data_IF_031184859938
#
_entry.id   IF_031184859938
#
_cell.length_a   1.000
_cell.length_b   1.000
_cell.length_c   1.000
_cell.angle_alpha   90.00
_cell.angle_beta   90.00
_cell.angle_gamma   90.00
#
_symmetry.space_group_name_H-M   'P 1'
#
loop_
_entity.id
_entity.type
_entity.pdbx_description
1 polymer ?
#
# COMPACT_ATOMS: atom_id res chain seq x y z
N UNK A 1 -24.61 6.41 16.95
CA UNK A 1 -24.40 5.92 15.90
C UNK A 1 -22.71 5.45 16.94
N UNK A 2 -22.30 3.79 16.95
CA UNK A 2 -20.98 4.29 17.36
C UNK A 2 -19.66 4.85 17.04
N UNK A 3 -19.14 5.12 17.87
CA UNK A 3 -17.85 6.15 16.75
C UNK A 3 -17.12 4.88 16.07
N UNK A 4 -16.12 4.95 15.51
CA UNK A 4 -15.68 4.67 14.70
C UNK A 4 -14.00 4.36 15.38
N UNK A 5 -13.71 3.84 16.03
CA UNK A 5 -12.36 3.63 16.95
C UNK A 5 -10.79 2.75 16.31
N UNK A 6 -10.11 4.32 16.49
CA UNK A 6 -8.73 3.48 16.17
C UNK A 6 -8.01 3.51 17.27
N UNK A 7 -7.72 2.63 17.31
CA UNK A 7 -6.63 2.38 18.38
C UNK A 7 -5.35 2.70 18.33
N UNK A 8 -4.45 3.16 18.87
CA UNK A 8 -3.65 3.86 18.68
C UNK A 8 -2.08 3.44 19.78
N UNK A 9 -1.32 2.52 19.92
CA UNK A 9 -0.51 2.06 20.97
C UNK A 9 0.90 2.45 20.31
N UNK A 10 1.64 2.43 21.71
CA UNK A 10 3.31 2.81 21.27
C UNK A 10 3.91 1.57 21.34
N UNK A 11 4.76 1.50 20.38
CA UNK A 11 5.67 0.17 20.42
C UNK A 11 7.31 0.27 19.79
N UNK A 12 8.22 0.35 20.98
CA UNK A 12 9.20 0.89 20.67
C UNK A 12 10.28 0.49 19.72
N UNK A 13 10.45 -0.85 19.13
CA UNK A 13 11.06 -1.93 18.97
C UNK A 13 10.00 -2.91 17.68
N UNK A 14 11.10 -4.33 17.66
CA UNK A 14 10.28 -5.15 16.79
C UNK A 14 10.55 -6.31 17.90
N UNK A 15 10.71 -6.05 19.47
CA UNK A 15 10.34 -7.27 20.30
C UNK A 15 9.14 -7.91 20.07
N UNK A 16 9.18 -9.33 19.97
CA UNK A 16 7.73 -10.21 19.58
C UNK A 16 6.72 -9.95 20.77
N UNK A 17 7.16 -10.42 22.18
CA UNK A 17 6.53 -9.98 23.08
C UNK A 17 5.99 -8.66 23.42
N UNK A 18 6.68 -7.68 22.99
CA UNK A 18 6.34 -6.07 23.47
C UNK A 18 5.15 -6.07 21.66
N UNK A 19 5.59 -6.42 20.89
CA UNK A 19 4.84 -5.85 19.74
C UNK A 19 3.07 -6.85 19.96
N UNK A 20 3.40 -8.25 20.13
CA UNK A 20 1.94 -9.08 20.60
C UNK A 20 1.48 -8.23 21.69
N UNK A 21 1.84 -7.53 22.83
CA UNK A 21 0.96 -7.21 23.95
C UNK A 21 0.21 -5.97 23.76
N UNK A 22 1.17 -4.85 22.76
CA UNK A 22 0.87 -3.87 22.00
C UNK A 22 -0.49 -4.50 21.06
N UNK A 23 -0.89 -5.53 19.98
CA UNK A 23 -1.07 -5.69 19.10
C UNK A 23 -3.10 -6.03 19.75
N UNK A 24 -2.70 -7.25 20.82
CA UNK A 24 -3.59 -7.52 22.02
C UNK A 24 -4.14 -6.33 23.02
N UNK A 25 -3.66 -5.45 23.24
CA UNK A 25 -3.83 -4.13 23.91
C UNK A 25 -4.98 -3.53 22.86
N UNK A 26 -4.26 -3.12 21.39
CA UNK A 26 -5.61 -2.71 20.64
C UNK A 26 -6.54 -3.05 20.35
N UNK A 27 -6.28 -4.59 20.00
CA UNK A 27 -7.28 -5.56 19.97
C UNK A 27 -8.76 -5.12 21.34
N UNK A 28 -7.99 -4.99 22.68
CA UNK A 28 -8.63 -5.34 23.49
C UNK A 28 -10.11 -3.96 23.25
N UNK A 29 -9.13 -2.56 23.33
CA UNK A 29 -9.73 -1.47 22.93
C UNK A 29 -10.66 -1.09 21.78
N UNK A 30 -10.46 -1.94 20.93
CA UNK A 30 -11.81 -1.69 20.00
C UNK A 30 -12.72 -2.80 20.14
N UNK A 31 -12.83 -3.39 21.11
CA UNK A 31 -13.72 -4.06 21.77
C UNK A 31 -13.62 -5.80 21.69
N UNK A 32 -12.53 -5.80 21.69
CA UNK A 32 -12.12 -7.64 21.86
C UNK A 32 -12.00 -8.35 20.55
N UNK A 33 -11.22 -9.53 20.20
CA UNK A 33 -10.92 -10.06 19.03
C UNK A 33 -12.28 -10.89 18.66
N UNK A 34 -12.98 -11.18 19.78
CA UNK A 34 -14.29 -11.89 19.38
C UNK A 34 -15.26 -10.78 18.12
N UNK A 35 -14.75 -9.51 17.75
CA UNK A 35 -15.78 -8.78 17.12
C UNK A 35 -15.09 -8.71 14.97
N UNK A 36 -14.31 -9.59 15.82
CA UNK A 36 -13.11 -9.79 14.30
C UNK A 36 -13.10 -10.95 13.99
N UNK A 37 -13.17 -12.26 14.55
CA UNK A 37 -12.96 -13.47 14.28
C UNK A 37 -13.99 -14.56 15.09
N UNK A 38 -14.56 -15.23 13.99
CA UNK A 38 -15.76 -16.12 14.48
C UNK A 38 -14.79 -17.41 14.37
N UNK A 39 -16.01 -18.27 15.20
CA UNK A 39 -16.02 -20.01 14.95
C UNK A 39 -15.71 -20.59 13.96
N UNK A 40 -14.92 -21.09 13.41
CA UNK A 40 -14.96 -21.98 12.41
C UNK A 40 -14.34 -21.07 10.89
N UNK A 41 -14.02 -19.59 11.28
CA UNK A 41 -13.04 -19.06 10.16
C UNK A 41 -11.87 -19.53 9.57
N UNK A 42 -12.47 -19.16 8.40
CA UNK A 42 -10.74 -19.61 7.83
C UNK A 42 -10.11 -18.09 7.66
N UNK A 43 -9.24 -17.61 8.43
CA UNK A 43 -8.50 -16.19 7.93
C UNK A 43 -7.30 -16.55 7.10
N UNK A 44 -7.43 -15.53 6.70
CA UNK A 44 -5.97 -14.62 5.50
C UNK A 44 -5.37 -13.43 6.03
N UNK A 45 -4.07 -13.46 6.48
CA UNK A 45 -3.15 -12.59 6.64
C UNK A 45 -2.89 -11.80 5.28
N UNK A 46 -3.00 -10.68 5.36
CA UNK A 46 -2.70 -9.81 3.70
C UNK A 46 -1.55 -8.64 4.29
N UNK A 47 -0.30 -9.05 4.42
CA UNK A 47 0.36 -8.45 4.71
C UNK A 47 1.01 -7.29 3.54
N UNK A 48 1.81 -5.96 4.03
CA UNK A 48 2.46 -5.60 2.50
C UNK A 48 3.36 -6.05 2.06
N UNK A 49 3.35 -7.09 0.46
CA UNK A 49 4.70 -7.29 -0.03
C UNK A 49 4.89 -6.33 -1.12
N UNK A 50 5.19 -5.32 -1.11
CA UNK A 50 5.15 -4.51 -2.55
C UNK A 50 6.89 -5.04 -3.41
N UNK A 51 7.90 -5.36 -2.64
CA UNK A 51 9.18 -5.68 -3.42
C UNK A 51 9.67 -6.38 -2.66
N UNK A 52 10.88 -7.54 -3.39
CA UNK A 52 11.81 -8.02 -2.92
C UNK A 52 12.96 -7.07 -1.96
N UNK A 53 12.71 -6.65 -0.75
CA UNK A 53 13.60 -6.19 0.24
C UNK A 53 13.92 -7.08 1.53
N UNK A 54 14.83 -6.43 2.27
CA UNK A 54 14.78 -6.71 3.74
C UNK A 54 14.00 -5.90 4.18
N UNK A 55 13.59 -6.69 5.83
CA UNK A 55 12.38 -5.41 6.21
C UNK A 55 13.18 -4.30 6.80
N UNK A 56 14.70 -4.42 6.73
CA UNK A 56 14.76 -2.65 7.50
C UNK A 56 14.45 -1.32 6.96
N UNK A 57 14.39 -2.25 5.32
CA UNK A 57 14.06 -1.07 4.36
C UNK A 57 12.93 -0.10 4.36
N UNK A 58 11.50 -0.86 5.68
CA UNK A 58 10.29 -0.40 6.06
C UNK A 58 9.87 -0.46 4.39
N UNK A 59 9.80 -1.29 3.64
CA UNK A 59 9.03 -1.49 2.13
C UNK A 59 7.97 -2.30 2.19
N UNK A 60 8.11 -3.54 3.15
CA UNK A 60 7.27 -4.68 3.31
C UNK A 60 6.51 -4.48 4.79
N UNK A 61 5.46 -4.85 5.18
CA UNK A 61 5.37 -5.62 6.51
C UNK A 61 6.89 -5.71 7.41
N UNK A 62 6.85 -5.77 8.48
CA UNK A 62 7.95 -6.33 9.36
C UNK A 62 7.64 -7.84 9.82
N UNK A 63 8.12 -8.86 9.77
CA UNK A 63 8.26 -10.14 9.92
C UNK A 63 7.79 -10.16 11.65
N UNK A 64 8.15 -9.65 12.51
CA UNK A 64 7.52 -9.63 14.23
C UNK A 64 6.30 -9.20 14.10
N UNK A 65 5.98 -8.17 13.29
CA UNK A 65 4.45 -7.47 13.24
C UNK A 65 3.61 -9.33 12.92
N UNK A 66 3.92 -9.13 11.49
CA UNK A 66 3.14 -10.68 11.27
C UNK A 66 3.07 -11.96 12.41
N UNK A 67 4.60 -12.34 13.22
CA UNK A 67 4.79 -13.27 13.96
C UNK A 67 3.49 -13.13 14.89
N UNK A 68 3.83 -11.92 15.55
CA UNK A 68 2.46 -11.71 16.87
C UNK A 68 1.17 -11.87 16.67
N UNK A 69 1.01 -11.33 15.64
CA UNK A 69 -0.73 -11.57 15.27
C UNK A 69 -1.09 -12.99 14.83
N UNK A 70 0.06 -13.93 13.74
CA UNK A 70 0.14 -15.54 14.24
C UNK A 70 -0.14 -15.67 15.12
N UNK A 71 0.75 -16.00 16.60
CA UNK A 71 0.90 -16.26 17.37
C UNK A 71 -0.28 -16.16 18.48
N UNK A 72 -0.83 -14.53 18.61
CA UNK A 72 -2.44 -14.39 18.60
C UNK A 72 -3.37 -15.18 18.34
N UNK A 73 -3.27 -15.38 17.06
CA UNK A 73 -4.67 -16.32 16.06
C UNK A 73 -4.28 -18.04 17.00
N UNK A 74 -3.19 -18.58 17.09
CA UNK A 74 -2.77 -19.41 17.33
C UNK A 74 -3.48 -20.03 18.82
N UNK A 75 -2.97 -18.71 19.62
CA UNK A 75 -3.73 -19.38 20.83
C UNK A 75 -5.10 -19.24 21.41
N UNK A 76 -5.76 -18.67 20.02
CA UNK A 76 -7.35 -18.91 20.51
C UNK A 76 -7.95 -20.15 19.06
N UNK A 77 -6.93 -20.75 18.47
CA UNK A 77 -7.79 -21.52 17.25
C UNK A 77 -8.19 -22.60 17.76
N UNK A 78 -7.54 -23.02 18.85
CA UNK A 78 -8.67 -24.41 19.71
C UNK A 78 -9.85 -23.67 20.15
N UNK A 79 -10.22 -22.71 20.95
CA UNK A 79 -11.58 -22.15 21.81
C UNK A 79 -12.20 -21.76 20.44
N UNK A 80 -11.63 -21.29 19.00
CA UNK A 80 -12.51 -20.56 17.96
C UNK A 80 -12.53 -21.79 16.93
N UNK A 81 -12.25 -22.94 16.90
CA UNK A 81 -12.39 -23.86 16.16
C UNK A 81 -11.56 -23.40 14.61
N UNK A 82 -10.24 -22.77 14.69
CA UNK A 82 -10.63 -21.79 13.33
C UNK A 82 -9.92 -22.78 12.60
N UNK A 83 -10.57 -22.91 11.54
CA UNK A 83 -10.41 -24.37 10.07
C UNK A 83 -9.01 -24.03 9.31
N UNK A 84 -8.28 -22.10 9.14
CA UNK A 84 -7.22 -22.41 8.06
C UNK A 84 -7.03 -20.87 8.85
N UNK A 85 -5.41 -20.67 9.01
CA UNK A 85 -4.78 -19.27 8.65
C UNK A 85 -3.66 -19.60 7.54
N UNK A 86 -4.05 -18.54 6.57
CA UNK A 86 -2.75 -18.39 5.49
C UNK A 86 -2.87 -17.11 4.99
N UNK A 87 -1.74 -16.63 4.50
CA UNK A 87 -1.31 -15.60 3.76
C UNK A 87 -0.90 -15.22 2.92
N UNK A 88 -1.06 -13.98 2.22
CA UNK A 88 -0.48 -14.07 0.74
C UNK A 88 -0.68 -12.37 0.47
N UNK A 89 0.02 -12.39 -0.60
CA UNK A 89 -0.19 -10.86 -1.42
C UNK A 89 0.39 -10.89 -2.89
N UNK A 90 0.11 -9.92 -3.67
CA UNK A 90 0.25 -9.51 -5.27
C UNK A 90 1.09 -8.42 -4.85
N UNK A 91 2.51 -8.14 -5.08
CA UNK A 91 3.52 -7.18 -5.42
C UNK A 91 3.25 -7.21 -7.34
N UNK A 92 3.83 -5.52 -7.58
CA UNK A 92 3.87 -5.57 -8.56
C UNK A 92 4.73 -5.67 -9.76
N UNK A 93 5.69 -6.47 -9.04
CA UNK A 93 6.92 -7.07 -9.88
C UNK A 93 7.74 -8.13 -8.76
N UNK A 94 7.11 -9.71 -9.67
CA UNK A 94 7.73 -10.71 -8.83
C UNK A 94 6.77 -11.62 -8.57
N UNK A 95 6.91 -12.76 -8.04
CA UNK A 95 5.68 -13.33 -7.15
C UNK A 95 5.64 -13.05 -5.66
N UNK A 96 4.66 -12.99 -4.75
CA UNK A 96 4.64 -12.59 -3.44
C UNK A 96 5.23 -13.55 -2.71
N UNK A 97 5.23 -15.09 -3.23
CA UNK A 97 6.20 -15.74 -2.00
C UNK A 97 7.66 -14.97 -2.24
N UNK A 98 7.93 -15.09 -3.32
CA UNK A 98 9.86 -14.23 -3.39
C UNK A 98 10.03 -13.06 -2.86
N UNK A 99 8.91 -12.21 -2.43
CA UNK A 99 8.72 -11.17 -1.64
C UNK A 99 9.12 -11.11 -0.31
N UNK A 100 8.03 -12.44 0.53
CA UNK A 100 8.04 -12.90 1.75
C UNK A 100 8.90 -13.54 1.89
N UNK A 101 10.09 -14.40 1.42
CA UNK A 101 11.14 -14.45 1.69
C UNK A 101 12.18 -14.05 1.68
N UNK A 102 12.31 -12.89 0.90
CA UNK A 102 13.32 -11.33 1.19
C UNK A 102 12.98 -10.61 2.20
N UNK A 103 11.91 -10.73 2.59
CA UNK A 103 11.50 -9.96 4.22
C UNK A 103 11.50 -10.36 4.97
N UNK A 104 12.05 -12.05 5.58
CA UNK A 104 11.93 -13.00 6.42
C UNK A 104 10.54 -13.45 6.76
N UNK A 105 9.38 -12.74 6.37
CA UNK A 105 8.25 -13.49 6.44
C UNK A 105 7.78 -14.76 6.39
N UNK A 106 8.80 -15.42 5.09
CA UNK A 106 7.97 -16.79 4.56
C UNK A 106 8.86 -17.60 5.78
N UNK A 107 10.42 -17.03 6.25
CA UNK A 107 10.97 -17.81 7.40
C UNK A 107 10.17 -18.12 8.81
N UNK A 108 9.20 -16.89 9.29
CA UNK A 108 8.31 -16.83 10.51
C UNK A 108 7.10 -18.02 10.38
N UNK A 109 6.56 -17.88 8.81
CA UNK A 109 5.12 -18.45 8.10
C UNK A 109 5.79 -19.98 8.48
N UNK A 110 6.65 -20.35 8.05
CA UNK A 110 7.09 -21.85 7.92
C UNK A 110 7.28 -22.33 9.57
N UNK A 111 8.26 -21.39 10.16
CA UNK A 111 8.63 -21.61 11.85
C UNK A 111 6.98 -22.17 12.47
N UNK A 112 5.76 -21.11 12.08
CA UNK A 112 4.56 -21.63 12.69
C UNK A 112 3.89 -22.14 11.98
N UNK A 113 3.99 -23.12 10.91
CA UNK A 113 3.17 -23.82 9.94
C UNK A 113 1.92 -23.26 8.96
N UNK A 114 2.22 -21.85 8.86
CA UNK A 114 1.47 -21.12 8.28
C UNK A 114 1.53 -21.22 6.41
N UNK A 115 0.33 -21.41 5.77
CA UNK A 115 0.64 -21.80 4.40
C UNK A 115 0.62 -20.33 3.83
N UNK A 116 1.12 -20.83 2.75
CA UNK A 116 1.21 -18.98 1.59
C UNK A 116 0.20 -19.37 0.89
N UNK A 117 -0.84 -18.79 0.60
CA UNK A 117 -1.90 -18.39 -0.22
C UNK A 117 -1.45 -18.21 -1.66
N UNK A 118 -1.25 -18.66 -3.03
CA UNK A 118 -1.28 -18.04 -3.89
C UNK A 118 -1.89 -16.66 -4.70
N UNK A 119 -1.62 -15.79 -5.11
CA UNK A 119 -2.29 -14.74 -5.44
C UNK A 119 -2.23 -14.64 -6.93
N UNK A 120 -1.51 -15.63 -7.77
CA UNK A 120 -1.37 -15.49 -9.14
C UNK A 120 -2.90 -15.89 -10.05
N UNK A 121 -3.91 -16.79 -9.09
CA UNK A 121 -4.99 -17.57 -9.29
C UNK A 121 -6.22 -16.01 -9.76
N UNK A 122 -6.73 -15.33 -10.83
CA UNK A 122 -7.60 -14.55 -10.69
C UNK A 122 -8.96 -14.72 -11.19
N UNK A 123 -9.62 -14.29 -10.62
CA UNK A 123 -11.40 -14.23 -10.05
C UNK A 123 -12.13 -13.24 -10.59
N UNK A 124 -13.10 -12.93 -11.33
CA UNK A 124 -13.56 -11.80 -11.98
C UNK A 124 -14.88 -11.84 -10.97
N UNK A 125 -14.88 -10.19 -10.47
CA UNK A 125 -16.49 -10.67 -9.05
C UNK A 125 -16.76 -9.40 -9.41
N UNK A 126 -18.48 -9.41 -9.58
CA UNK A 126 -19.27 -8.22 -9.97
C UNK A 126 -19.52 -7.31 -8.66
N UNK A 127 -19.10 -5.64 -8.91
CA UNK A 127 -19.27 -4.72 -7.21
C UNK A 127 -20.27 -4.10 -8.38
N UNK A 128 -21.70 -4.31 -8.40
CA UNK A 128 -22.89 -3.16 -8.83
C UNK A 128 -22.34 -2.07 -7.79
N UNK A 129 -22.68 -2.10 -6.39
CA UNK A 129 -22.41 -0.99 -5.27
C UNK A 129 -20.82 0.06 -5.60
N UNK A 130 -20.11 -0.35 -6.27
CA UNK A 130 -18.69 0.08 -6.20
C UNK A 130 -19.20 1.71 -7.14
N UNK A 131 -18.63 2.92 -6.96
CA UNK A 131 -18.65 3.98 -7.14
C UNK A 131 -18.15 4.49 -8.77
N UNK A 132 -17.07 4.06 -8.69
CA UNK A 132 -16.26 3.98 -9.87
C UNK A 132 -16.60 2.88 -10.49
N UNK A 133 -16.01 1.74 -10.06
CA UNK A 133 -15.66 0.16 -10.40
C UNK A 133 -16.69 -0.74 -10.12
N UNK A 134 -17.68 -1.49 -11.62
CA UNK A 134 -18.62 -1.93 -10.76
C UNK A 134 -17.90 -3.54 -11.37
N UNK A 135 -16.78 -3.84 -11.03
CA UNK A 135 -16.28 -5.01 -11.13
C UNK A 135 -14.91 -5.40 -10.89
N UNK A 136 -14.34 -6.39 -10.37
CA UNK A 136 -12.95 -6.06 -10.41
C UNK A 136 -12.66 -7.90 -10.58
N UNK A 137 -11.24 -7.89 -10.95
CA UNK A 137 -10.87 -9.33 -10.71
C UNK A 137 -9.92 -9.50 -9.93
N UNK A 138 -9.77 -9.95 -8.83
CA UNK A 138 -8.77 -10.16 -7.53
C UNK A 138 -8.28 -11.73 -7.35
N UNK A 139 -7.38 -11.94 -6.24
CA UNK A 139 -6.81 -13.40 -6.46
C UNK A 139 -8.25 -14.07 -5.64
N UNK A 140 -7.60 -15.56 -6.24
CA UNK A 140 -8.75 -16.34 -5.67
C UNK A 140 -8.59 -16.84 -4.16
N UNK A 141 -7.85 -16.48 -3.08
CA UNK A 141 -7.98 -16.59 -1.82
C UNK A 141 -8.71 -15.87 -0.67
N UNK A 142 -8.70 -14.31 -1.64
CA UNK A 142 -9.45 -13.29 -1.46
C UNK A 142 -11.10 -13.84 -0.67
N UNK A 143 -11.44 -14.52 -1.90
CA UNK A 143 -12.63 -14.70 -1.81
C UNK A 143 -13.25 -16.33 -1.01
N UNK A 144 -12.26 -17.38 -1.22
CA UNK A 144 -12.25 -18.42 -0.38
C UNK A 144 -11.74 -18.06 1.31
N UNK A 145 -11.84 -16.89 1.63
CA UNK A 145 -11.05 -16.12 3.13
C UNK A 145 -12.81 -15.44 3.93
N UNK A 146 -12.97 -16.76 5.26
CA UNK A 146 -14.23 -16.05 5.58
C UNK A 146 -13.89 -14.17 6.23
N UNK A 147 -12.61 -14.50 7.09
CA UNK A 147 -11.76 -12.96 7.57
C UNK A 147 -10.47 -12.85 7.45
N UNK A 148 -10.40 -11.76 7.00
CA UNK A 148 -9.22 -10.79 6.53
C UNK A 148 -8.58 -10.05 7.01
N UNK A 149 -7.32 -9.68 7.69
CA UNK A 149 -6.69 -9.08 8.47
C UNK A 149 -5.39 -8.64 7.84
N UNK A 150 -5.69 -7.29 7.32
CA UNK A 150 -4.70 -6.50 6.68
C UNK A 150 -3.62 -6.05 7.67
N UNK A 151 -2.30 -6.00 6.96
CA UNK A 151 -1.33 -5.90 8.27
C UNK A 151 -0.52 -4.64 7.08
N UNK A 152 -0.97 -3.35 6.86
CA UNK A 152 -0.28 -2.16 5.68
C UNK A 152 0.80 -1.76 6.56
N UNK A 153 2.30 -1.49 5.59
CA UNK A 153 3.57 -0.49 6.48
C UNK A 153 3.03 0.81 5.98
N UNK A 154 3.50 1.49 6.90
CA UNK A 154 2.97 3.15 6.99
C UNK A 154 3.85 4.09 5.81
N UNK A 155 3.70 4.12 4.53
CA UNK A 155 4.76 5.01 3.57
C UNK A 155 3.97 6.34 3.02
N UNK A 156 5.24 7.22 3.02
CA UNK A 156 5.30 8.05 2.00
C UNK A 156 4.89 7.21 0.64
N UNK A 157 4.37 8.41 -0.43
CA UNK A 157 3.86 7.63 -1.98
C UNK A 157 3.75 8.67 -2.47
N UNK A 158 4.30 8.93 -3.56
CA UNK A 158 4.41 9.66 -4.94
C UNK A 158 3.29 10.06 -5.36
N UNK A 159 2.66 9.15 -5.48
CA UNK A 159 1.02 9.16 -6.33
C UNK A 159 0.16 9.91 -4.89
N UNK A 160 -0.07 8.75 -4.05
CA UNK A 160 -1.56 9.40 -3.19
C UNK A 160 -0.93 9.80 -2.15
N UNK A 161 0.48 10.71 -2.16
CA UNK A 161 1.29 11.48 -0.70
C UNK A 161 1.34 10.62 0.59
N UNK A 162 0.63 9.31 0.27
CA UNK A 162 0.85 8.23 1.60
C UNK A 162 0.56 7.03 0.70
N UNK A 163 1.17 6.05 1.64
CA UNK A 163 0.38 4.29 1.41
C UNK A 163 0.19 3.81 3.26
N UNK A 164 -0.77 3.40 3.31
CA UNK A 164 -1.79 2.49 4.68
C UNK A 164 -2.76 1.90 4.12
N UNK A 165 -3.42 1.94 5.02
CA UNK A 165 -4.62 0.31 4.80
C UNK A 165 -5.44 0.27 3.80
N UNK A 166 -6.20 1.68 3.20
CA UNK A 166 -6.83 1.50 2.09
C UNK A 166 -5.85 0.96 1.18
N UNK A 167 -4.84 1.61 0.50
CA UNK A 167 -3.46 0.94 -0.71
C UNK A 167 -3.15 -0.20 -0.33
N UNK A 168 -2.99 -0.82 1.10
CA UNK A 168 -2.76 -2.16 0.82
C UNK A 168 -3.38 -3.33 0.52
N UNK A 169 -5.05 -2.88 -0.32
CA UNK A 169 -5.24 -3.78 -0.37
C UNK A 169 -5.45 -4.12 -2.12
N UNK A 170 -4.90 -2.70 -2.94
CA UNK A 170 -4.47 -3.15 -4.12
C UNK A 170 -3.91 -4.17 -4.86
N UNK A 171 -2.65 -4.70 -3.48
CA UNK A 171 -2.51 -6.31 -3.16
C UNK A 171 -3.15 -7.01 -3.65
N UNK A 172 -4.60 -7.28 -3.70
CA UNK A 172 -5.34 -8.13 -3.58
C UNK A 172 -5.62 -8.62 -5.12
N UNK A 173 -5.41 -7.35 -6.50
CA UNK A 173 -5.50 -7.62 -7.68
C UNK A 173 -4.35 -8.12 -8.26
N UNK A 174 -4.42 -9.38 -8.68
CA UNK A 174 -3.32 -10.02 -9.29
C UNK A 174 -2.59 -10.18 -10.40
N UNK A 175 -0.97 -9.90 -10.17
CA UNK A 175 -0.17 -9.47 -11.64
C UNK A 175 -0.17 -7.99 -12.33
N UNK A 176 -0.06 -7.92 -13.26
CA UNK A 176 0.18 -6.66 -14.44
C UNK A 176 -1.23 -5.71 -14.84
N UNK A 177 -2.13 -6.26 -13.97
CA UNK A 177 -3.49 -5.54 -13.94
C UNK A 177 -3.56 -4.15 -12.90
N UNK A 178 -2.57 -4.37 -12.06
CA UNK A 178 -2.30 -3.22 -11.60
C UNK A 178 -1.66 -2.02 -11.95
N UNK A 179 -1.07 -2.11 -13.56
CA UNK A 179 -0.98 -1.39 -13.71
C UNK A 179 -1.59 -0.80 -15.42
N UNK A 180 -2.61 -1.93 -15.40
CA UNK A 180 -3.41 -1.36 -16.38
C UNK A 180 -5.01 -0.05 -15.46
N UNK A 181 -5.06 -0.41 -14.41
CA UNK A 181 -5.66 0.42 -13.87
C UNK A 181 -4.76 1.93 -13.89
N UNK A 182 -3.36 1.70 -13.66
CA UNK A 182 -2.67 2.96 -13.26
C UNK A 182 -2.91 4.24 -14.73
N UNK A 183 -2.99 3.29 -15.98
CA UNK A 183 -3.50 3.85 -17.58
C UNK A 183 -4.91 4.23 -17.53
N UNK A 184 -5.89 3.20 -16.93
CA UNK A 184 -7.15 3.82 -17.19
C UNK A 184 -7.86 5.01 -16.39
N UNK A 185 -7.30 5.09 -15.04
CA UNK A 185 -7.70 6.05 -14.05
C UNK A 185 -6.32 7.05 -13.58
N UNK A 186 -6.05 8.16 -14.96
CA UNK A 186 -5.15 8.96 -14.84
C UNK A 186 -4.98 10.16 -13.49
N UNK A 187 -6.51 10.32 -13.51
CA UNK A 187 -6.93 11.26 -12.14
C UNK A 187 -6.66 10.36 -10.66
N UNK A 188 -6.45 11.26 -9.69
CA UNK A 188 -5.79 10.89 -8.43
C UNK A 188 -6.78 10.57 -7.66
N UNK A 189 -7.89 11.12 -7.99
CA UNK A 189 -9.46 11.23 -7.11
C UNK A 189 -10.15 9.65 -7.80
N UNK A 190 -10.16 9.94 -9.23
CA UNK A 190 -10.57 8.40 -9.60
C UNK A 190 -10.18 7.07 -9.22
N UNK A 191 -8.47 7.41 -9.38
CA UNK A 191 -7.87 5.77 -8.86
C UNK A 191 -8.00 5.91 -7.44
N UNK A 192 -8.01 6.38 -6.60
CA UNK A 192 -8.52 6.74 -5.31
C UNK A 192 -10.24 6.13 -5.32
N UNK A 193 -10.57 6.87 -6.01
CA UNK A 193 -12.41 5.93 -5.79
C UNK A 193 -12.41 4.33 -6.12
N UNK A 194 -11.49 4.38 -7.60
CA UNK A 194 -11.76 2.73 -7.50
C UNK A 194 -10.75 2.44 -6.33
N UNK A 195 -9.92 2.52 -5.35
CA UNK A 195 -8.98 1.87 -4.27
C UNK A 195 -10.60 1.74 -3.41
N UNK A 196 -11.35 2.59 -2.99
CA UNK A 196 -12.22 2.82 -2.10
C UNK A 196 -13.20 1.78 -2.52
N UNK A 197 -13.32 1.54 -3.93
CA UNK A 197 -14.74 1.05 -3.96
C UNK A 197 -13.65 -0.97 -3.45
N UNK A 198 -12.81 -1.40 -3.71
CA UNK A 198 -11.74 -2.17 -3.87
C UNK A 198 -11.84 -2.62 -2.25
N UNK A 199 -11.29 -2.16 -1.25
CA UNK A 199 -11.40 -1.65 -0.12
C UNK A 199 -13.22 -1.96 0.50
N UNK A 200 -13.88 -1.84 0.49
CA UNK A 200 -15.46 -2.16 0.30
C UNK A 200 -15.56 -3.32 -0.03
N UNK A 201 -15.17 -3.77 -1.37
CA UNK A 201 -15.60 -5.02 -1.48
C UNK A 201 -14.90 -6.18 -0.60
N UNK A 202 -13.48 -6.31 -0.77
CA UNK A 202 -12.25 -6.86 0.14
C UNK A 202 -13.00 -6.90 1.26
N UNK A 203 -13.31 -6.11 2.11
CA UNK A 203 -13.85 -5.90 3.42
C UNK A 203 -12.95 -6.48 4.62
N UNK A 204 -12.17 -6.18 4.81
CA UNK A 204 -11.28 -6.90 5.11
C UNK A 204 -11.63 -6.09 7.38
N UNK A 205 -11.83 -7.61 8.07
CA UNK A 205 -11.99 -7.14 9.45
C UNK A 205 -11.35 -6.16 10.54
N UNK A 206 -9.65 -6.54 10.42
CA UNK A 206 -9.23 -5.77 11.18
C UNK A 206 -8.08 -5.06 10.00
N UNK A 207 -7.75 -4.00 10.45
CA UNK A 207 -6.21 -3.81 9.95
C UNK A 207 -5.40 -3.04 11.17
N UNK A 208 -3.82 -3.97 10.84
CA UNK A 208 -2.89 -3.45 12.34
C UNK A 208 -1.62 -3.18 11.11
N UNK A 209 -2.12 -1.85 11.39
CA UNK A 209 -0.90 -0.97 10.35
C UNK A 209 0.64 -1.07 11.37
N UNK A 210 1.49 -1.60 10.75
CA UNK A 210 3.00 -1.16 11.22
C UNK A 210 3.84 -0.14 10.91
N UNK A 211 3.75 1.02 11.71
CA UNK A 211 4.34 2.16 12.12
C UNK A 211 5.76 2.55 12.83
N UNK A 212 5.97 1.29 13.59
CA UNK A 212 7.00 1.22 14.71
C UNK A 212 8.20 2.11 13.75
N UNK A 213 8.81 1.41 12.20
CA UNK A 213 9.69 2.19 11.14
C UNK A 213 8.43 2.18 10.02
N UNK A 214 8.39 3.54 9.84
CA UNK A 214 7.78 3.73 8.70
C UNK A 214 8.83 4.14 7.64
N UNK A 215 8.44 4.53 6.12
CA UNK A 215 9.09 4.96 5.11
C UNK A 215 8.98 6.60 4.62
N UNK A 216 9.34 7.26 5.15
CA UNK A 216 9.64 8.92 4.41
C UNK A 216 10.03 9.05 3.34
N UNK A 217 10.23 9.78 2.49
CA UNK A 217 10.49 10.39 1.27
C UNK A 217 10.01 9.89 0.45
N UNK A 218 10.71 9.71 -0.90
CA UNK A 218 10.41 9.07 -2.08
C UNK A 218 9.69 7.32 -2.44
N UNK A 219 8.75 7.20 -1.28
CA UNK A 219 8.10 6.15 -1.12
C UNK A 219 7.29 5.42 -2.32
N UNK A 220 6.96 4.31 -2.80
CA UNK A 220 6.85 3.67 -1.72
C UNK A 220 7.87 2.39 -1.57
N UNK A 221 9.28 2.16 -2.74
CA UNK A 221 10.04 1.44 -2.33
C UNK A 221 11.11 2.58 -2.16
N UNK A 222 11.69 3.28 -2.76
CA UNK A 222 12.45 3.95 -2.81
C UNK A 222 13.18 5.26 -1.81
N UNK A 223 12.12 5.35 -0.82
CA UNK A 223 12.44 6.07 0.50
C UNK A 223 13.47 5.74 1.49
N UNK A 224 13.10 6.42 2.84
CA UNK A 224 14.54 6.19 3.77
C UNK A 224 13.50 5.58 4.69
N UNK A 225 13.66 4.57 5.45
CA UNK A 225 13.09 4.33 7.16
C UNK A 225 13.25 5.74 7.97
N UNK A 226 12.13 5.73 8.86
CA UNK A 226 12.00 6.36 9.77
C UNK A 226 11.20 5.67 10.88
N UNK A 227 11.86 5.98 12.41
CA UNK A 227 11.52 5.33 13.30
C UNK A 227 9.97 6.50 13.87
N UNK A 228 9.11 5.90 14.22
CA UNK A 228 7.75 6.51 14.38
C UNK A 228 7.31 6.06 15.92
N UNK A 229 7.58 4.58 16.24
CA UNK A 229 6.95 3.77 17.51
C UNK A 229 5.99 3.51 17.66
N UNK A 230 5.00 3.32 17.12
CA UNK A 230 3.38 3.03 16.85
C UNK A 230 3.04 1.91 16.26
N UNK A 231 2.13 1.11 16.64
CA UNK A 231 1.29 0.37 15.91
C UNK A 231 -0.20 0.99 15.89
N UNK A 232 -0.71 1.03 14.95
CA UNK A 232 -2.49 1.45 14.60
C UNK A 232 -3.20 0.24 14.15
N UNK A 233 -4.52 0.06 15.04
CA UNK A 233 -5.51 -1.12 14.85
C UNK A 233 -6.80 -0.01 14.43
N UNK A 234 -7.64 -0.70 13.79
CA UNK A 234 -9.37 -0.39 13.46
C UNK A 234 -9.74 -0.99 12.23
N UNK A 235 -11.03 -1.45 12.53
CA UNK A 235 -11.90 -2.17 11.18
C UNK A 235 -12.43 -0.97 10.28
N UNK A 236 -11.40 -0.01 10.27
CA UNK A 236 -11.85 1.48 9.17
C UNK A 236 -10.58 1.86 8.41
N UNK A 237 -10.70 1.27 7.30
CA UNK A 237 -8.96 1.71 6.72
C UNK A 237 -9.09 3.31 6.26
N UNK A 238 -10.01 4.15 6.17
CA UNK A 238 -10.01 5.36 6.31
C UNK A 238 -9.74 6.59 7.34
N UNK A 239 -10.24 5.35 8.60
CA UNK A 239 -10.18 6.14 9.97
C UNK A 239 -8.67 6.10 10.38
N UNK A 240 -8.45 4.65 10.26
CA UNK A 240 -6.78 4.51 10.10
C UNK A 240 -5.92 5.03 9.54
N UNK A 241 -5.66 5.41 7.74
CA UNK A 241 -5.00 6.47 7.44
C UNK A 241 -5.57 7.68 8.19
N UNK A 242 -6.51 8.03 8.44
CA UNK A 242 -6.29 9.52 8.74
C UNK A 242 -6.29 9.83 9.67
N UNK A 243 -5.67 8.76 11.34
CA UNK A 243 -5.26 9.11 12.42
C UNK A 243 -3.23 9.01 12.10
N UNK A 244 -3.37 7.94 11.14
CA UNK A 244 -1.78 7.79 10.12
C UNK A 244 -1.14 9.48 9.86
N UNK A 245 -2.60 10.08 9.02
CA UNK A 245 -1.78 11.24 8.20
C UNK A 245 -1.63 12.36 9.15
N UNK A 246 -1.91 12.24 10.67
CA UNK A 246 -2.11 13.23 11.72
C UNK A 246 -0.75 13.17 12.22
N UNK A 247 -0.51 11.76 12.84
CA UNK A 247 1.12 11.24 13.38
C UNK A 247 2.31 11.81 12.24
N UNK A 248 1.93 11.48 11.08
CA UNK A 248 2.69 12.36 9.92
C UNK A 248 3.26 13.30 9.41
N UNK A 249 2.10 14.80 10.31
CA UNK A 249 1.50 15.79 9.87
C UNK A 249 1.67 16.19 8.57
N UNK A 250 1.16 15.24 7.90
CA UNK A 250 0.45 15.73 6.80
C UNK A 250 -1.02 15.88 6.46
N UNK A 251 -1.12 16.85 5.39
CA UNK A 251 -2.32 17.34 5.76
C UNK A 251 -3.69 16.50 4.85
N UNK A 252 -4.27 15.62 5.70
CA UNK A 252 -5.61 14.85 5.11
C UNK A 252 -6.21 15.58 3.98
N UNK A 253 -6.49 16.53 3.55
CA UNK A 253 -7.23 17.36 2.26
C UNK A 253 -6.59 16.94 0.96
N UNK A 254 -5.01 16.86 1.05
CA UNK A 254 -4.31 16.58 -0.07
C UNK A 254 -4.31 15.29 -0.17
N UNK A 255 -4.16 14.41 0.89
CA UNK A 255 -4.44 12.48 0.49
C UNK A 255 -5.71 12.18 -0.06
N UNK A 256 -5.73 11.73 -1.42
CA UNK A 256 -6.79 11.51 -2.29
C UNK A 256 -7.81 10.35 -1.41
N UNK A 257 -7.16 9.27 -1.25
CA UNK A 257 -7.74 8.23 -0.90
C UNK A 257 -8.62 8.69 0.52
N UNK A 258 -8.13 9.78 1.44
CA UNK A 258 -8.36 10.19 2.89
C UNK A 258 -9.89 11.26 2.34
N UNK A 259 -9.56 11.97 1.77
CA UNK A 259 -10.33 13.20 0.87
C UNK A 259 -11.56 12.92 0.52
N UNK A 260 -11.09 11.69 -0.70
CA UNK A 260 -12.66 10.99 -1.24
C UNK A 260 -13.06 9.84 -0.44
N UNK A 261 -12.71 9.53 0.23
CA UNK A 261 -13.33 8.46 1.74
C UNK A 261 -14.43 9.14 2.15
N UNK A 262 -13.84 10.47 2.79
CA UNK A 262 -14.87 11.56 3.65
C UNK A 262 -15.98 11.75 2.91
N UNK A 263 -15.57 12.51 1.83
CA UNK A 263 -16.52 13.29 0.76
C UNK A 263 -17.64 12.22 0.08
N UNK A 264 -17.27 10.77 -0.05
CA UNK A 264 -18.36 9.97 -0.72
C UNK A 264 -18.76 9.03 0.48
N UNK A 265 -18.42 9.36 1.51
CA UNK A 265 -19.10 8.62 2.77
C UNK A 265 -18.86 6.98 3.14
N UNK A 266 -17.81 6.71 2.89
CA UNK A 266 -16.75 5.73 3.08
C UNK A 266 -16.68 5.26 4.75
N UNK A 267 -16.28 6.83 4.88
CA UNK A 267 -15.95 7.24 6.70
C UNK A 267 -16.34 8.41 6.84
N UNK A 268 -16.61 8.69 8.45
CA UNK A 268 -16.90 9.78 8.44
C UNK A 268 -15.93 10.68 9.43
N UNK A 269 -15.02 11.57 9.59
CA UNK A 269 -13.79 12.07 10.28
C UNK A 269 -14.64 12.61 11.92
N UNK A 270 -15.81 13.00 11.75
CA UNK A 270 -16.87 13.47 12.87
C UNK A 270 -16.86 12.36 14.30
N UNK A 271 -16.46 10.63 13.41
CA UNK A 271 -17.33 9.90 13.99
C UNK A 271 -15.57 8.95 14.75
N UNK A 272 -14.80 9.89 14.28
CA UNK A 272 -13.89 8.80 14.39
C UNK A 272 -13.13 8.98 15.84
N UNK A 273 -12.94 8.27 16.69
CA UNK A 273 -12.11 7.90 18.24
C UNK A 273 -10.66 7.45 18.30
N UNK A 274 -9.52 8.09 18.66
CA UNK A 274 -8.73 7.78 18.91
C UNK A 274 -8.56 7.29 20.32
N UNK A 275 -8.32 5.87 20.77
CA UNK A 275 -8.66 5.01 21.88
C UNK A 275 -6.81 4.76 22.22
N UNK A 276 -6.07 4.26 23.59
CA UNK A 276 -4.50 4.06 23.44
C UNK A 276 -4.27 4.98 24.13
N UNK A 277 -2.97 5.05 23.17
CA UNK A 277 -1.99 6.30 23.67
C UNK A 277 -2.18 7.48 23.22
N UNK A 278 -1.88 8.78 24.03
CA UNK A 278 -1.71 10.02 23.37
C UNK A 278 -1.13 10.18 22.15
N UNK A 279 -2.03 10.70 20.82
CA UNK A 279 -1.39 11.08 19.83
C UNK A 279 0.25 11.70 19.42
N UNK A 280 -0.31 13.06 20.77
CA UNK A 280 1.13 14.12 20.83
C UNK A 280 2.31 13.10 21.37
N UNK A 281 2.05 12.08 21.80
CA UNK A 281 3.12 11.06 22.12
C UNK A 281 4.20 10.95 20.76
N UNK A 282 3.84 10.48 20.06
CA UNK A 282 4.34 9.97 18.73
C UNK A 282 4.16 10.91 17.22
N UNK A 283 3.86 11.64 17.64
CA UNK A 283 3.51 12.42 16.22
C UNK A 283 4.42 13.18 15.75
N UNK A 284 5.29 13.19 14.76
CA UNK A 284 6.43 13.95 14.34
C UNK A 284 5.77 15.26 12.89
N UNK A 285 6.96 16.03 13.41
CA UNK A 285 6.75 17.25 12.22
C UNK A 285 7.52 17.18 11.06
N UNK A 286 8.37 16.74 11.30
CA UNK A 286 9.68 16.02 10.19
C UNK A 286 9.74 15.34 9.53
N UNK A 287 8.72 14.38 9.06
CA UNK A 287 8.35 13.59 8.05
C UNK A 287 8.92 14.05 7.18
N UNK A 288 9.48 13.66 6.17
CA UNK A 288 9.67 13.67 4.63
C UNK A 288 8.75 13.22 3.99
N UNK A 289 7.72 14.57 2.91
CA UNK A 289 7.20 14.37 2.11
C UNK A 289 7.76 13.74 0.51
N UNK A 290 7.24 12.96 -0.02
CA UNK A 290 7.45 12.75 -1.19
C UNK A 290 7.96 13.91 -2.13
N UNK A 291 9.05 13.74 -3.44
CA UNK A 291 8.79 14.94 -4.61
C UNK A 291 7.59 15.18 -4.87
N UNK A 292 7.28 16.81 -4.89
CA UNK A 292 6.25 17.74 -5.17
C UNK A 292 5.67 16.98 -6.74
N UNK A 293 4.31 16.44 -6.32
CA UNK A 293 3.67 15.73 -7.84
C UNK A 293 3.44 17.65 -8.43
N UNK A 294 3.42 17.19 -9.85
CA UNK A 294 2.61 17.86 -11.10
C UNK A 294 1.65 17.04 -11.27
N UNK A 295 0.36 16.78 -10.17
CA UNK A 295 -0.52 16.01 -11.03
C UNK A 295 -1.21 16.84 -11.96
N UNK A 296 -1.64 16.33 -12.95
CA UNK A 296 -2.80 16.96 -14.32
C UNK A 296 -3.93 16.95 -13.59
N UNK A 297 -4.45 17.76 -12.83
CA UNK A 297 -5.64 17.80 -12.36
C UNK A 297 -6.62 17.79 -12.90
N UNK A 298 -8.00 17.01 -12.90
CA UNK A 298 -9.35 16.88 -13.94
C UNK A 298 -9.69 18.72 -14.48
N UNK A 299 -9.57 19.63 -14.37
CA UNK A 299 -9.36 20.88 -15.32
C UNK A 299 -8.59 21.00 -15.89
N UNK A 300 -7.14 20.72 -15.53
CA UNK A 300 -6.21 21.16 -16.89
C UNK A 300 -6.30 19.61 -17.49
N UNK A 301 -6.51 18.61 -17.39
CA UNK A 301 -7.10 17.72 -18.22
C UNK A 301 -8.26 17.84 -19.42
N UNK A 302 -9.22 18.30 -18.83
CA UNK A 302 -9.97 18.96 -19.82
C UNK A 302 -9.58 20.15 -20.46
N UNK A 303 -8.67 21.25 -20.32
CA UNK A 303 -7.97 21.71 -20.95
C UNK A 303 -7.22 21.87 -21.94
N UNK A 304 -6.73 20.07 -21.88
CA UNK A 304 -6.14 19.77 -22.63
C UNK A 304 -6.55 19.03 -23.85
N UNK A 305 -7.85 19.38 -24.21
CA UNK A 305 -8.28 19.19 -25.01
C UNK A 305 -8.05 20.21 -26.53
N UNK A 306 -7.48 20.94 -26.19
CA UNK A 306 -6.97 22.01 -26.84
C UNK A 306 -5.64 22.06 -27.30
N UNK A 307 -5.34 21.51 -28.91
CA UNK A 307 -3.51 21.03 -28.67
C UNK A 307 -2.54 21.86 -28.52
N UNK A 308 -2.38 23.27 -28.57
CA UNK A 308 -1.44 23.93 -27.96
C UNK A 308 -1.42 24.09 -26.15
N UNK A 309 -2.55 24.02 -25.71
CA UNK A 309 -2.45 24.09 -23.94
C UNK A 309 -2.03 22.87 -23.31
N UNK A 310 -1.89 22.19 -24.14
CA UNK A 310 -1.75 20.59 -24.33
C UNK A 310 -0.21 20.22 -24.70
N UNK A 311 0.59 21.28 -25.57
CA UNK A 311 1.98 20.83 -25.49
C UNK A 311 2.55 22.11 -24.71
N UNK A 312 1.42 22.76 -24.11
CA UNK A 312 2.46 24.00 -22.85
C UNK A 312 2.39 23.33 -21.65
N UNK A 313 1.24 22.45 -21.35
CA UNK A 313 1.48 21.28 -20.17
C UNK A 313 2.55 20.29 -20.19
N UNK A 314 2.73 19.76 -21.29
CA UNK A 314 3.44 18.70 -21.69
C UNK A 314 5.19 19.44 -21.28
N UNK A 315 5.21 20.39 -21.33
CA UNK A 315 6.55 21.05 -21.00
C UNK A 315 6.86 21.12 -19.38
N UNK A 316 5.43 21.50 -19.03
CA UNK A 316 5.78 21.64 -16.96
C UNK A 316 5.87 20.59 -16.00
N UNK A 317 5.38 19.49 -16.77
CA UNK A 317 5.46 18.21 -16.73
C UNK A 317 6.45 17.68 -16.54
N UNK A 318 7.53 16.99 -14.98
CA UNK A 318 8.93 16.17 -14.78
C UNK A 318 8.40 15.09 -15.47
N UNK A 319 10.10 15.08 -16.33
CA UNK A 319 10.14 13.65 -17.05
C UNK A 319 10.96 12.97 -16.04
N UNK A 320 11.02 11.35 -16.07
CA UNK A 320 11.82 10.52 -15.26
C UNK A 320 12.93 10.46 -16.31
N UNK A 321 14.10 10.92 -15.75
CA UNK A 321 15.49 10.60 -16.49
C UNK A 321 16.78 10.00 -15.27
N UNK A 322 17.52 8.81 -16.12
CA UNK A 322 17.69 7.86 -15.52
C UNK A 322 19.34 8.49 -14.98
N UNK A 323 19.70 8.82 -13.99
CA UNK A 323 21.42 8.85 -13.15
C UNK A 323 21.86 7.68 -13.84
N UNK A 324 23.47 7.86 -14.91
CA UNK A 324 24.27 6.83 -15.29
C UNK A 324 24.72 6.25 -14.32
N UNK A 325 25.74 7.02 -13.30
CA UNK A 325 26.53 6.41 -12.43
C UNK A 325 25.59 5.80 -11.50
N UNK A 326 24.38 5.58 -11.02
CA UNK A 326 23.73 4.80 -9.70
C UNK A 326 22.71 3.88 -10.86
N UNK A 327 22.96 3.60 -11.73
CA UNK A 327 22.05 2.68 -13.05
C UNK A 327 22.67 1.58 -12.61
N UNK A 328 22.53 0.54 -12.07
CA UNK A 328 22.87 -1.17 -12.18
C UNK A 328 22.73 -1.78 -13.58
N UNK A 329 21.54 -1.37 -14.23
CA UNK A 329 20.92 -2.18 -16.05
C UNK A 329 20.30 -3.12 -14.91
N UNK A 330 19.74 -3.53 -14.22
CA UNK A 330 18.72 -4.14 -13.17
C UNK A 330 17.17 -4.67 -14.19
N UNK A 331 17.26 -3.16 -15.26
CA UNK A 331 16.12 -3.27 -15.89
C UNK A 331 14.12 -3.62 -15.26
N UNK A 332 14.64 -3.45 -14.16
CA UNK A 332 13.32 -3.52 -13.25
C UNK A 332 12.47 -2.01 -13.75
N UNK A 333 12.79 -1.00 -14.20
CA UNK A 333 12.01 0.66 -14.69
C UNK A 333 11.32 -0.58 -15.87
N UNK A 334 12.00 -1.25 -16.94
CA UNK A 334 11.84 -1.86 -18.08
C UNK A 334 9.95 -2.38 -18.16
N UNK A 335 10.54 -3.52 -16.83
CA UNK A 335 9.29 -5.10 -16.84
C UNK A 335 8.29 -3.75 -16.45
N UNK A 336 8.40 -3.18 -15.46
CA UNK A 336 7.11 -2.00 -14.81
C UNK A 336 6.76 -1.26 -15.77
N UNK A 337 7.33 -1.11 -16.92
CA UNK A 337 6.49 0.13 -17.98
C UNK A 337 4.85 -0.19 -18.19
N UNK A 338 4.06 0.30 -18.24
CA UNK A 338 2.65 -0.11 -18.03
C UNK A 338 2.63 -0.19 -19.86
N UNK A 339 2.99 0.91 -20.58
CA UNK A 339 2.56 1.19 -21.95
C UNK A 339 2.96 0.66 -22.70
N UNK A 340 2.31 -0.17 -23.53
CA UNK A 340 2.43 -1.03 -25.00
C UNK A 340 2.25 0.16 -26.49
N UNK A 341 3.49 -0.13 -27.23
CA UNK A 341 4.46 -0.12 -27.17
C UNK A 341 5.42 0.43 -26.03
N UNK A 342 6.32 -0.12 -25.27
CA UNK A 342 7.00 0.18 -24.44
C UNK A 342 7.56 1.65 -24.22
N UNK A 343 7.59 2.54 -23.38
CA UNK A 343 8.31 4.09 -22.90
C UNK A 343 9.04 3.82 -22.58
N UNK A 344 9.94 2.95 -22.15
CA UNK A 344 11.19 2.98 -21.85
C UNK A 344 11.98 1.45 -21.98
N UNK A 345 13.04 1.10 -23.66
CA UNK A 345 13.84 -0.33 -22.99
C UNK A 345 14.55 -0.09 -23.44
N UNK A 346 15.54 -1.19 -23.11
CA UNK A 346 16.88 -1.21 -23.62
C UNK A 346 16.84 -0.96 -25.49
N UNK A 347 17.91 -0.15 -26.20
CA UNK A 347 18.15 -0.08 -27.06
C UNK A 347 18.79 -0.94 -27.97
N UNK A 348 19.16 -1.28 -29.01
CA UNK A 348 19.95 -2.15 -29.56
C UNK A 348 20.85 -2.28 -29.36
N UNK A 349 21.62 -1.35 -28.36
CA UNK A 349 23.05 -1.68 -27.85
C UNK A 349 23.44 -2.47 -26.69
N UNK A 350 21.96 -3.54 -26.23
CA UNK A 350 22.38 -4.11 -25.33
C UNK A 350 22.04 -3.80 -24.14
N UNK A 351 22.06 -5.00 -22.82
CA UNK A 351 22.07 -4.50 -21.45
C UNK A 351 23.82 -3.79 -21.04
N UNK A 352 24.22 -3.35 -21.82
CA UNK A 352 25.49 -2.79 -21.25
C UNK A 352 25.21 -0.90 -20.97
N UNK A 353 23.88 -0.50 -21.79
CA UNK A 353 24.10 0.56 -21.31
C UNK A 353 22.55 0.72 -20.40
N UNK A 354 22.07 2.22 -20.13
CA UNK A 354 21.31 2.25 -19.04
C UNK A 354 20.04 1.98 -20.02
N UNK A 355 18.69 1.98 -20.07
CA UNK A 355 17.49 1.96 -20.61
C UNK A 355 17.37 3.52 -21.46
N UNK A 356 16.47 3.38 -22.24
CA UNK A 356 16.58 4.93 -23.07
C UNK A 356 14.61 5.20 -22.69
N UNK A 357 14.48 6.19 -22.63
CA UNK A 357 13.11 6.49 -22.71
C UNK A 357 12.75 7.17 -24.02
N UNK A 358 11.64 6.24 -24.54
CA UNK A 358 10.38 7.01 -25.89
C UNK A 358 9.46 7.84 -25.41
N UNK A 359 9.92 9.16 -24.76
CA UNK A 359 9.43 10.04 -23.93
C UNK A 359 7.55 10.72 -24.50
N UNK A 360 7.49 10.27 -26.02
CA UNK A 360 6.85 10.29 -26.89
C UNK A 360 5.03 9.66 -25.93
N UNK A 361 5.62 8.29 -26.01
CA UNK A 361 4.74 7.19 -25.20
C UNK A 361 4.74 7.01 -23.45
N UNK A 362 5.39 7.95 -23.01
CA UNK A 362 5.54 7.95 -21.43
C UNK A 362 4.48 8.67 -20.95
N UNK A 363 3.48 7.81 -20.44
CA UNK A 363 2.24 8.68 -19.66
C UNK A 363 2.22 9.13 -18.43
N UNK A 364 3.72 9.61 -17.90
CA UNK A 364 3.95 9.79 -16.42
C UNK A 364 3.86 9.13 -15.36
N UNK A 365 3.19 8.11 -15.46
CA UNK A 365 2.80 7.24 -14.06
C UNK A 365 3.83 7.57 -12.99
N UNK A 366 5.25 7.72 -13.26
CA UNK A 366 6.46 7.15 -12.04
C UNK A 366 6.34 6.12 -11.88
N UNK A 367 5.54 4.97 -12.38
CA UNK A 367 5.97 3.74 -11.87
C UNK A 367 7.65 3.27 -11.99
N UNK A 368 8.21 3.66 -12.97
CA UNK A 368 9.72 3.45 -13.42
C UNK A 368 10.58 3.94 -12.10
N UNK A 369 10.32 5.03 -11.52
CA UNK A 369 10.98 5.94 -10.76
C UNK A 369 10.61 5.37 -9.33
N UNK A 370 9.40 5.32 -8.67
CA UNK A 370 9.34 4.29 -7.20
C UNK A 370 9.50 3.35 -7.30
N UNK A 371 9.71 2.47 -8.66
CA UNK A 371 10.21 1.19 -8.20
C UNK A 371 12.14 0.89 -8.59
N UNK A 372 12.66 2.03 -8.76
CA UNK A 372 13.95 1.55 -9.34
C UNK A 372 14.81 1.35 -7.89
N UNK A 373 15.33 -0.08 -7.49
CA UNK A 373 16.09 -0.17 -6.50
C UNK A 373 17.14 0.84 -5.94
N UNK A 374 17.69 1.46 -7.05
CA UNK A 374 18.88 1.98 -6.61
C UNK A 374 18.97 3.55 -6.77
N UNK A 375 17.59 3.72 -6.50
CA UNK A 375 17.05 5.59 -6.57
C UNK A 375 17.73 6.07 -8.02
N UNK A 376 17.70 5.36 -9.17
CA UNK A 376 18.75 5.82 -10.43
C UNK A 376 17.89 7.13 -10.97
N UNK A 377 16.65 6.78 -10.80
CA UNK A 377 15.97 7.57 -11.57
C UNK A 377 14.87 8.89 -10.86
N UNK A 378 15.61 9.93 -11.73
CA UNK A 378 15.57 11.07 -10.60
C UNK A 378 14.16 11.67 -11.61
N UNK A 379 13.06 12.81 -11.18
CA UNK A 379 12.31 14.09 -11.78
C UNK A 379 12.89 14.92 -12.40
N UNK A 380 13.00 15.65 -13.85
CA UNK A 380 13.62 16.78 -14.33
C UNK A 380 12.74 17.33 -15.15
N UNK A 381 12.52 18.92 -14.96
CA UNK A 381 11.72 19.52 -15.77
C UNK A 381 12.73 19.94 -17.08
N UNK A 382 12.03 19.25 -18.50
CA UNK A 382 13.08 20.35 -19.88
C UNK A 382 12.70 21.83 -19.15
N UNK A 383 13.98 22.13 -19.23
CA UNK A 383 14.35 23.82 -19.46
C UNK A 383 14.00 23.96 -20.95
#
# INVERSE_FOLDING_TARGET
MDKIKVALIKCDNYELSEVKSAINRGIDLLGGIDLFIKEGDKILLKPNLLASESAEKSVTTHPVVFEAIISILQEIKEKKNIKKISYGDSPGIGKGISVAQKSGISEVAEKLNIEYADFDEPVGVSFNEGIKEKSFTIAKPILEADTIISLPKLKSHALTIMTGAVKNQFGCIPGFRKAEYHLKLPDFDDFSTMLLDLNKLINPKLYIMDGIMAMEGNGPRSGNPKKLNVLLLSSDAIALDYVASQIISFDYNLIPTIKMGFKLGFSNKENIEIVGDNIESVKVNDFKKPHKRIGIGRSLMKLSAFPIIKRLFAIMIPKPVIEYGKCVKCGVCVKVCPVTPLALNFNKKGKNYPPEYYYDKCITCYCCQELCPHKAIILKRKF
#
